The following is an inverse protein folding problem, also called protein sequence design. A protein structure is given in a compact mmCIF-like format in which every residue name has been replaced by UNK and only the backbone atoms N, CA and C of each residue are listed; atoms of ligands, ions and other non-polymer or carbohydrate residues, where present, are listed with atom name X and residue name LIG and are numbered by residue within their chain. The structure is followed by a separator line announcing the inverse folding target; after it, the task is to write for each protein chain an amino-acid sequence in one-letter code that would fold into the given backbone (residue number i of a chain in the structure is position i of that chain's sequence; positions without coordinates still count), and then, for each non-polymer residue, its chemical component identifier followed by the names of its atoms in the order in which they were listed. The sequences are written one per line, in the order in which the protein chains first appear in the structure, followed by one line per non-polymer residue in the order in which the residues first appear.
data_IF_961990690832
#
_entry.id   IF_961990690832
#
_cell.length_a   1.000
_cell.length_b   1.000
_cell.length_c   1.000
_cell.angle_alpha   90.00
_cell.angle_beta   90.00
_cell.angle_gamma   90.00
#
_symmetry.space_group_name_H-M   'P 1'
#
loop_
_entity.id
_entity.type
_entity.pdbx_description
1 polymer ?
#
# COMPACT_ATOMS: atom_id res chain seq x y z
N UNK A 1 28.61 6.66 -65.84
CA UNK A 1 28.89 7.50 -64.73
C UNK A 1 27.86 7.49 -64.08
N UNK A 2 27.41 6.75 -62.71
CA UNK A 2 26.21 6.51 -62.14
C UNK A 2 26.32 7.31 -60.73
N UNK A 3 26.07 8.34 -60.07
CA UNK A 3 25.67 8.49 -59.11
C UNK A 3 25.26 7.36 -58.17
N UNK A 4 25.60 7.18 -57.11
CA UNK A 4 24.59 6.18 -55.90
C UNK A 4 24.55 7.37 -55.04
N UNK A 5 23.49 7.70 -54.69
CA UNK A 5 22.38 8.11 -53.72
C UNK A 5 22.29 7.64 -52.61
N UNK A 6 23.38 7.46 -51.13
CA UNK A 6 23.26 7.03 -50.40
C UNK A 6 22.41 7.71 -49.45
N UNK A 7 20.97 7.16 -49.22
CA UNK A 7 19.84 7.83 -48.13
C UNK A 7 20.33 7.53 -46.95
N UNK A 8 20.90 7.92 -46.15
CA UNK A 8 21.16 7.61 -44.88
C UNK A 8 20.08 8.08 -43.79
N UNK A 9 19.34 6.86 -43.49
CA UNK A 9 18.49 6.92 -42.68
C UNK A 9 18.53 6.73 -41.55
N UNK A 10 18.89 8.08 -41.05
CA UNK A 10 18.89 8.59 -39.54
C UNK A 10 17.71 8.24 -38.73
N UNK A 11 17.67 7.01 -38.43
CA UNK A 11 16.72 6.27 -37.20
C UNK A 11 17.17 7.05 -35.35
N UNK A 12 16.50 8.24 -35.84
CA UNK A 12 16.19 8.77 -33.99
C UNK A 12 15.41 7.71 -33.50
N UNK A 13 16.05 6.70 -32.37
CA UNK A 13 15.49 6.42 -31.70
C UNK A 13 15.54 7.30 -30.38
N UNK A 14 14.13 7.65 -30.43
CA UNK A 14 13.11 8.49 -29.33
C UNK A 14 12.81 7.48 -27.94
N UNK A 15 14.25 7.52 -27.64
CA UNK A 15 14.15 7.09 -25.49
C UNK A 15 13.16 8.04 -25.34
N UNK A 16 11.78 7.28 -24.88
CA UNK A 16 10.96 7.90 -24.23
C UNK A 16 11.37 7.21 -23.11
N UNK A 17 12.04 7.86 -21.93
CA UNK A 17 12.02 8.20 -20.36
C UNK A 17 10.92 8.02 -19.72
N UNK A 18 9.84 6.70 -19.94
CA UNK A 18 8.67 7.01 -18.55
C UNK A 18 9.37 7.19 -17.76
N UNK A 19 9.26 8.30 -17.24
CA UNK A 19 9.50 8.72 -15.73
C UNK A 19 8.11 8.44 -14.73
N UNK A 20 8.06 7.09 -14.67
CA UNK A 20 7.20 6.53 -13.55
C UNK A 20 7.66 7.33 -12.13
N UNK A 21 7.35 8.94 -12.50
CA UNK A 21 7.00 9.32 -10.80
C UNK A 21 6.62 8.77 -9.68
N UNK A 22 6.99 9.24 -8.66
CA UNK A 22 6.73 8.56 -7.25
C UNK A 22 5.14 9.45 -6.98
N UNK A 23 4.80 10.21 -7.79
CA UNK A 23 3.37 10.26 -7.46
C UNK A 23 2.30 9.35 -7.81
N UNK A 24 2.42 8.45 -8.51
CA UNK A 24 1.67 6.61 -8.61
C UNK A 24 1.87 6.16 -7.44
N UNK A 25 3.36 6.18 -6.85
CA UNK A 25 3.47 4.86 -5.89
C UNK A 25 2.95 6.00 -4.08
N UNK A 26 3.01 7.19 -4.42
CA UNK A 26 2.02 7.80 -3.22
C UNK A 26 0.66 7.99 -2.81
N UNK A 27 -0.21 7.93 -4.47
CA UNK A 27 -1.15 7.64 -4.45
C UNK A 27 -1.50 5.96 -4.28
N UNK A 28 -0.97 5.30 -4.26
CA UNK A 28 -1.07 3.97 -4.47
C UNK A 28 -1.23 3.75 -2.76
N UNK A 29 -0.22 3.69 -2.26
CA UNK A 29 0.16 3.87 -0.71
C UNK A 29 -0.84 4.59 0.40
N UNK A 30 -1.66 5.97 -0.55
CA UNK A 30 -2.65 6.49 0.67
C UNK A 30 -3.83 5.74 0.14
N UNK A 31 -3.70 5.07 -1.00
CA UNK A 31 -4.87 4.30 -1.09
C UNK A 31 -5.61 2.92 -0.03
N UNK A 32 -3.90 2.40 -0.40
CA UNK A 32 -3.68 1.36 0.96
C UNK A 32 -4.26 1.41 2.05
N UNK A 33 -3.94 2.71 3.14
CA UNK A 33 -4.60 3.28 3.89
C UNK A 33 -6.01 3.43 3.96
N UNK A 34 -6.61 3.60 3.41
CA UNK A 34 -7.82 3.91 2.89
C UNK A 34 -8.51 2.74 2.50
N UNK A 35 -8.30 1.49 1.71
CA UNK A 35 -8.47 0.18 2.03
C UNK A 35 -8.66 -0.46 3.04
N UNK A 36 -7.48 0.00 3.82
CA UNK A 36 -7.44 -0.37 5.35
C UNK A 36 -8.50 -0.46 6.26
N UNK A 37 -8.60 1.12 6.45
CA UNK A 37 -9.71 1.40 6.86
C UNK A 37 -11.07 0.97 6.80
N UNK A 38 -11.47 0.60 5.29
CA UNK A 38 -12.87 -0.31 4.48
C UNK A 38 -12.54 -1.20 4.95
N UNK A 39 -11.62 -1.99 4.98
CA UNK A 39 -11.90 -3.30 5.14
C UNK A 39 -12.06 -3.65 6.57
N UNK A 40 -11.43 -2.79 7.05
CA UNK A 40 -11.54 -3.08 8.58
C UNK A 40 -13.27 -2.73 9.09
N UNK A 41 -14.13 -1.71 8.56
CA UNK A 41 -15.28 -1.26 9.15
C UNK A 41 -16.16 -2.30 8.39
N UNK A 42 -15.63 -2.89 7.25
CA UNK A 42 -16.14 -3.71 6.21
C UNK A 42 -16.40 -5.43 6.73
N UNK A 43 -15.50 -5.58 7.96
CA UNK A 43 -14.64 -6.58 8.63
C UNK A 43 -14.40 -7.60 7.35
N UNK A 44 -13.78 -7.28 6.28
CA UNK A 44 -13.35 -7.69 5.10
C UNK A 44 -11.80 -8.66 5.73
N UNK A 45 -11.65 -10.01 6.41
CA UNK A 45 -10.96 -10.81 7.07
C UNK A 45 -9.98 -10.88 5.68
N UNK A 46 -10.76 -11.55 4.47
CA UNK A 46 -10.17 -11.95 3.28
C UNK A 46 -9.19 -10.74 2.79
N UNK A 47 -9.58 -9.72 2.98
CA UNK A 47 -8.93 -8.45 2.33
C UNK A 47 -8.27 -7.75 3.05
N UNK A 48 -8.39 -7.69 4.18
CA UNK A 48 -7.66 -6.90 5.61
C UNK A 48 -6.54 -8.26 5.53
N UNK A 49 -6.71 -9.10 5.92
CA UNK A 49 -5.43 -9.98 6.13
C UNK A 49 -4.62 -10.79 5.12
N UNK A 50 -5.04 -10.98 3.85
CA UNK A 50 -5.14 -11.54 2.77
C UNK A 50 -4.13 -10.48 2.19
N UNK A 51 -4.45 -9.55 1.52
CA UNK A 51 -4.27 -8.57 0.88
C UNK A 51 -3.31 -7.19 0.78
N UNK A 52 -4.01 -6.65 2.67
CA UNK A 52 -3.81 -5.23 2.59
C UNK A 52 -2.60 -5.47 3.76
N UNK A 53 -2.51 -6.45 4.69
CA UNK A 53 -1.57 -6.66 5.83
C UNK A 53 0.01 -7.69 5.27
N UNK A 54 1.18 -7.01 5.69
CA UNK A 54 2.32 -8.32 5.33
C UNK A 54 2.36 -9.50 6.25
N UNK A 55 2.90 -10.37 5.80
CA UNK A 55 2.96 -11.79 6.87
C UNK A 55 3.66 -11.42 7.80
N UNK A 56 4.74 -10.77 8.20
CA UNK A 56 5.76 -10.28 8.78
C UNK A 56 4.87 -9.64 9.88
N UNK A 57 3.44 -8.98 9.67
CA UNK A 57 2.73 -7.93 10.52
C UNK A 57 2.08 -8.53 10.99
N UNK A 58 1.26 -9.57 10.49
CA UNK A 58 0.42 -10.69 10.74
C UNK A 58 0.84 -11.69 12.06
N UNK A 59 1.73 -11.89 11.74
CA UNK A 59 2.90 -12.90 12.54
C UNK A 59 3.42 -12.54 13.81
N UNK A 60 3.87 -10.82 13.64
CA UNK A 60 3.86 -10.08 15.22
C UNK A 60 2.86 -9.62 15.76
N UNK A 61 2.00 -9.49 14.67
CA UNK A 61 0.46 -9.05 15.32
C UNK A 61 -0.27 -9.95 15.78
N UNK A 62 -0.18 -11.30 15.89
CA UNK A 62 -0.75 -12.50 16.17
C UNK A 62 -0.51 -13.92 17.04
N UNK A 63 1.31 -13.83 16.88
CA UNK A 63 2.30 -14.57 17.44
C UNK A 63 2.12 -16.16 16.49
N UNK A 64 1.10 -16.09 15.84
CA UNK A 64 1.10 -17.40 14.90
C UNK A 64 2.33 -17.16 13.42
N UNK A 65 2.36 -18.03 12.69
CA UNK A 65 3.22 -18.36 11.74
C UNK A 65 2.99 -19.15 10.49
N UNK A 66 3.08 -18.98 9.19
CA UNK A 66 2.67 -18.57 8.33
C UNK A 66 1.22 -19.12 7.98
N UNK A 67 0.09 -19.65 7.23
CA UNK A 67 -0.98 -19.71 6.97
C UNK A 67 -1.77 -19.46 8.44
N UNK A 68 -1.21 -19.88 9.84
CA UNK A 68 -2.12 -20.12 10.60
C UNK A 68 -2.10 -17.78 10.99
N UNK A 69 -1.06 -17.49 10.76
CA UNK A 69 -1.41 -16.12 11.26
C UNK A 69 -2.47 -15.52 10.59
N UNK A 70 -2.42 -15.51 9.17
CA UNK A 70 -3.85 -14.99 8.81
C UNK A 70 -5.58 -15.07 9.13
N UNK A 71 -5.32 -16.63 9.44
CA UNK A 71 -6.23 -17.06 10.19
C UNK A 71 -6.72 -16.56 11.73
N UNK A 72 -5.65 -16.38 12.10
CA UNK A 72 -5.78 -15.55 13.39
C UNK A 72 -5.77 -13.96 13.33
N UNK A 73 -5.36 -13.47 12.36
CA UNK A 73 -5.80 -12.65 12.44
C UNK A 73 -7.16 -11.97 11.79
N UNK A 74 -7.68 -12.75 10.98
CA UNK A 74 -9.38 -13.03 10.80
C UNK A 74 -10.57 -13.45 12.47
N UNK A 75 -9.76 -14.17 13.04
CA UNK A 75 -10.17 -13.97 14.14
C UNK A 75 -10.32 -13.11 14.96
N UNK A 76 -9.20 -12.46 15.29
CA UNK A 76 -9.48 -11.10 15.71
C UNK A 76 -9.50 -10.23 15.43
N UNK A 77 -10.24 -9.86 13.72
CA UNK A 77 -11.00 -9.00 13.44
C UNK A 77 -12.57 -9.19 13.95
N UNK A 78 -13.05 -10.32 14.18
CA UNK A 78 -14.26 -10.76 14.37
C UNK A 78 -14.97 -10.72 15.91
N UNK A 79 -13.35 -10.73 16.75
CA UNK A 79 -13.49 -10.54 17.92
C UNK A 79 -13.73 -8.28 18.14
N UNK A 80 -13.24 -7.28 17.11
CA UNK A 80 -13.14 -6.29 17.37
C UNK A 80 -14.65 -5.96 17.08
N UNK A 81 -15.84 -6.42 17.31
CA UNK A 81 -17.12 -6.29 17.35
C UNK A 81 -17.32 -4.52 17.18
N UNK A 82 -18.07 -3.53 16.42
CA UNK A 82 -18.74 -2.65 16.66
C UNK A 82 -17.10 -1.43 16.44
N UNK A 83 -15.90 -1.77 16.40
CA UNK A 83 -14.87 -0.75 16.13
C UNK A 83 -15.55 -0.34 14.98
N UNK A 84 -15.68 1.09 14.79
CA UNK A 84 -15.34 2.05 13.50
C UNK A 84 -14.61 2.82 13.28
N UNK A 85 -13.81 3.08 12.50
CA UNK A 85 -12.47 3.94 12.42
C UNK A 85 -13.49 4.73 10.83
N UNK A 86 -13.20 6.38 10.76
CA UNK A 86 -13.08 7.86 10.12
C UNK A 86 -12.22 8.33 9.85
N UNK A 87 -11.66 7.64 8.74
CA UNK A 87 -10.92 8.50 8.05
C UNK A 87 -10.73 9.79 7.74
N UNK A 88 -10.47 11.04 8.53
CA UNK A 88 -10.17 12.09 8.02
C UNK A 88 -9.74 12.61 7.05
N UNK A 89 -8.42 12.29 7.22
CA UNK A 89 -7.30 12.58 6.14
C UNK A 89 -6.12 11.59 5.69
N UNK A 90 -5.75 11.63 4.81
CA UNK A 90 -4.57 11.09 4.72
C UNK A 90 -3.77 12.05 4.10
N UNK A 91 -2.07 11.98 4.35
CA UNK A 91 -1.17 13.32 4.31
C UNK A 91 -0.31 12.23 2.91
N UNK A 92 0.32 13.13 2.54
CA UNK A 92 1.65 13.03 1.50
C UNK A 92 2.21 11.90 1.91
N UNK A 93 2.46 10.75 1.14
CA UNK A 93 3.14 9.13 1.28
C UNK A 93 4.70 10.21 0.74
N UNK A 94 5.74 9.08 1.76
CA UNK A 94 7.12 9.31 1.59
C UNK A 94 7.70 8.18 1.41
N UNK A 95 7.81 7.88 -0.11
CA UNK A 95 8.18 6.66 -0.63
C UNK A 95 9.65 6.52 -0.94
N UNK A 96 10.20 5.55 -0.41
CA UNK A 96 11.43 5.16 -0.56
C UNK A 96 11.94 3.82 -1.45
N UNK A 97 12.14 3.76 -2.57
CA UNK A 97 11.84 2.39 -3.56
C UNK A 97 10.51 1.55 -2.93
N UNK A 98 11.14 0.65 -2.11
CA UNK A 98 10.00 -0.43 -1.78
C UNK A 98 9.49 -0.20 -0.42
N UNK A 99 9.88 0.86 0.23
CA UNK A 99 8.76 1.39 0.99
C UNK A 99 8.31 3.05 1.42
N UNK A 100 7.14 3.27 2.07
CA UNK A 100 6.81 4.21 2.16
C UNK A 100 6.20 4.31 3.19
N UNK A 101 5.99 5.20 4.35
CA UNK A 101 5.88 5.89 5.36
C UNK A 101 4.35 7.04 5.29
N UNK A 102 3.43 7.13 5.47
CA UNK A 102 2.12 8.28 5.52
C UNK A 102 1.78 8.70 7.07
N UNK A 103 1.09 9.45 6.92
CA UNK A 103 0.05 9.79 8.28
C UNK A 103 -0.94 9.86 8.07
N UNK A 104 -2.14 9.33 8.71
CA UNK A 104 -3.52 9.52 8.68
C UNK A 104 -3.95 10.28 10.01
N UNK A 105 -5.66 10.79 9.59
CA UNK A 105 -5.81 10.97 10.65
C UNK A 105 -6.73 10.39 10.39
N UNK A 106 -7.30 9.25 11.81
CA UNK A 106 -8.35 8.50 12.59
C UNK A 106 -9.20 9.45 13.32
N UNK A 107 -10.29 9.05 13.36
CA UNK A 107 -11.60 9.26 14.51
C UNK A 107 -11.71 7.72 14.79
N UNK A 108 -11.86 7.07 16.03
CA UNK A 108 -12.48 5.91 16.58
C UNK A 108 -12.94 6.13 18.11
N UNK A 109 -13.89 5.63 18.26
CA UNK A 109 -14.46 5.69 19.51
C UNK A 109 -14.42 7.32 20.32
N UNK A 110 -15.06 7.65 19.41
CA UNK A 110 -15.31 9.69 19.35
C UNK A 110 -13.48 9.87 19.24
N UNK A 111 -12.62 9.47 19.60
CA UNK A 111 -11.54 9.77 19.66
C UNK A 111 -10.37 10.14 18.27
N UNK A 112 -9.74 11.53 17.98
CA UNK A 112 -8.94 11.86 16.96
C UNK A 112 -7.46 11.48 17.34
N UNK A 113 -6.78 10.38 16.66
CA UNK A 113 -5.77 9.96 16.43
C UNK A 113 -4.78 10.38 15.03
N UNK A 114 -3.98 10.96 15.07
CA UNK A 114 -2.54 10.77 14.40
C UNK A 114 -2.27 9.73 14.08
N UNK A 115 -2.31 8.97 13.25
CA UNK A 115 -1.31 7.60 13.09
C UNK A 115 -0.47 8.00 12.35
N UNK A 116 0.97 7.18 12.42
CA UNK A 116 1.88 6.99 11.38
C UNK A 116 1.81 5.14 10.36
N UNK A 117 1.76 5.32 9.66
CA UNK A 117 1.79 3.85 8.72
C UNK A 117 2.87 3.55 7.92
N UNK A 118 3.24 2.80 8.28
CA UNK A 118 4.39 1.76 7.48
C UNK A 118 3.81 0.59 6.13
N UNK A 119 4.59 1.24 4.93
CA UNK A 119 3.77 0.18 3.93
C UNK A 119 5.50 -0.21 3.69
N UNK A 120 5.24 -1.95 2.94
CA UNK A 120 6.31 -1.80 1.91
C UNK A 120 5.61 -2.30 0.65
N UNK A 121 6.16 -2.44 -0.35
CA UNK A 121 5.62 -3.35 -1.46
C UNK A 121 6.29 -4.30 -1.51
N UNK A 122 5.32 -5.50 -1.86
CA UNK A 122 5.50 -6.84 -2.14
C UNK A 122 4.76 -6.86 -3.16
N UNK A 123 5.03 -7.95 -4.09
CA UNK A 123 4.59 -8.39 -5.08
C UNK A 123 3.63 -7.38 -6.06
N UNK A 124 4.14 -6.55 -5.77
CA UNK A 124 3.77 -5.60 -7.09
C UNK A 124 2.67 -4.68 -6.07
N UNK A 125 2.39 -4.83 -4.59
CA UNK A 125 0.77 -4.00 -3.93
C UNK A 125 1.48 -3.57 -2.79
N UNK A 126 0.94 -2.60 -2.29
CA UNK A 126 1.76 -1.69 -1.24
C UNK A 126 1.01 -2.57 0.25
N UNK A 127 1.31 -3.00 1.08
CA UNK A 127 1.06 -3.66 2.05
C UNK A 127 1.37 -2.83 3.74
N UNK A 128 0.57 -3.07 4.34
CA UNK A 128 0.84 -2.48 5.60
C UNK A 128 1.75 -3.22 6.47
N UNK A 129 2.94 -3.03 7.03
CA UNK A 129 3.98 -3.75 7.85
C UNK A 129 4.11 -3.23 9.12
N UNK A 130 3.48 -2.07 9.61
CA UNK A 130 3.34 -1.16 10.98
C UNK A 130 2.70 -0.08 10.73
N UNK A 131 2.70 0.51 12.11
CA UNK A 131 1.83 1.66 12.62
C UNK A 131 2.25 2.10 14.18
N UNK A 132 1.93 3.32 13.85
CA UNK A 132 2.00 3.94 15.40
C UNK A 132 1.38 5.32 15.57
#
# INVERSE_FOLDING_TARGET
MRAVHRLAFALALALSLSACGGGDDSNDVQQAVRDFVTATNERDGDRLCGELLSQEYMEKATGATGDRAEDACKDQLDLIKGLKLRLISVGAANVDGDKAVVRATIVTGGRRMNRRFQLAKEDGSWKLVGGS
#
